data_IF_660401338638
#
_entry.id   IF_660401338638
#
_cell.length_a   1.000
_cell.length_b   1.000
_cell.length_c   1.000
_cell.angle_alpha   90.00
_cell.angle_beta   90.00
_cell.angle_gamma   90.00
#
_symmetry.space_group_name_H-M   'P 1'
#
loop_
_entity.id
_entity.type
_entity.pdbx_description
1 polymer ?
#
# COMPACT_ATOMS: atom_id res chain seq x y z
N UNK A 1 24.50 -60.12 17.26
CA UNK A 1 25.01 -58.91 16.50
C UNK A 1 23.92 -58.57 15.77
N UNK A 2 23.47 -56.93 15.97
CA UNK A 2 22.86 -56.05 15.74
C UNK A 2 21.72 -55.09 16.54
N UNK A 3 22.93 -54.33 16.87
CA UNK A 3 22.27 -52.59 17.75
C UNK A 3 21.57 -52.02 16.54
N UNK A 4 20.41 -50.97 16.55
CA UNK A 4 20.40 -49.86 15.82
C UNK A 4 19.01 -49.05 16.79
N UNK A 5 19.40 -48.59 17.91
CA UNK A 5 19.68 -47.04 17.84
C UNK A 5 18.65 -46.20 17.56
N UNK A 6 17.43 -45.44 18.66
CA UNK A 6 16.98 -44.61 18.95
C UNK A 6 17.10 -43.70 18.56
N UNK A 7 16.62 -42.89 18.12
CA UNK A 7 17.56 -41.14 17.81
C UNK A 7 16.01 -40.69 17.75
N UNK A 8 15.47 -40.17 18.58
CA UNK A 8 14.26 -38.76 18.73
C UNK A 8 14.68 -37.90 18.47
N UNK A 9 14.33 -36.62 17.59
CA UNK A 9 14.91 -35.81 17.15
C UNK A 9 13.59 -34.91 17.59
N UNK A 10 14.14 -33.20 18.67
CA UNK A 10 13.74 -32.61 19.32
C UNK A 10 13.58 -31.60 18.16
N UNK A 11 12.89 -31.42 17.87
CA UNK A 11 12.26 -29.96 17.12
C UNK A 11 12.00 -29.29 17.89
N UNK A 12 13.16 -28.22 17.86
CA UNK A 12 12.86 -26.63 18.96
C UNK A 12 12.72 -25.80 17.77
N UNK A 13 10.81 -25.58 17.78
CA UNK A 13 10.05 -24.96 17.36
C UNK A 13 10.73 -23.19 17.88
N UNK A 14 11.33 -22.98 17.74
CA UNK A 14 12.03 -21.61 17.52
C UNK A 14 10.70 -20.34 17.35
N UNK A 15 9.60 -20.30 18.19
CA UNK A 15 8.84 -19.66 17.81
C UNK A 15 9.17 -17.69 17.99
N UNK A 16 9.71 -17.23 17.03
CA UNK A 16 10.10 -15.98 16.36
C UNK A 16 8.76 -14.95 16.97
N UNK A 17 9.15 -14.67 18.21
CA UNK A 17 8.04 -13.63 18.86
C UNK A 17 7.86 -12.76 17.90
N UNK A 18 7.29 -12.24 17.07
CA UNK A 18 6.90 -11.01 16.16
C UNK A 18 6.68 -9.82 17.29
N UNK A 19 7.70 -8.76 17.52
CA UNK A 19 7.75 -7.76 18.07
C UNK A 19 6.29 -7.27 18.17
N UNK A 20 5.38 -7.25 18.83
CA UNK A 20 4.48 -6.20 18.98
C UNK A 20 4.68 -4.65 18.92
N UNK A 21 4.13 -4.37 17.86
CA UNK A 21 4.70 -2.66 16.93
C UNK A 21 4.77 -1.80 18.45
N UNK A 22 6.00 -1.73 18.30
CA UNK A 22 5.95 -0.57 19.79
C UNK A 22 5.58 0.92 20.29
N UNK A 23 4.89 1.29 19.09
CA UNK A 23 4.09 2.75 18.87
C UNK A 23 2.96 2.69 19.99
N UNK A 24 2.52 3.73 20.56
CA UNK A 24 1.19 4.05 21.52
C UNK A 24 0.43 3.77 20.54
N UNK A 25 -0.77 3.44 21.35
CA UNK A 25 -1.95 2.96 20.60
C UNK A 25 -2.55 4.51 20.36
N UNK A 26 -3.84 5.21 19.56
CA UNK A 26 -4.24 6.07 19.11
C UNK A 26 -5.28 6.74 20.70
N UNK A 27 -4.93 7.94 20.58
CA UNK A 27 -5.66 8.76 21.89
C UNK A 27 -7.36 8.46 22.02
N UNK A 28 -7.60 8.76 23.19
CA UNK A 28 -9.03 8.23 23.28
C UNK A 28 -9.69 9.67 22.83
N UNK A 29 -8.97 10.93 22.23
CA UNK A 29 -9.47 12.33 21.53
C UNK A 29 -9.15 12.27 20.35
N UNK A 30 -8.70 10.76 19.42
CA UNK A 30 -9.82 10.62 18.01
C UNK A 30 -10.41 9.89 17.77
N UNK A 31 -11.38 9.28 19.24
CA UNK A 31 -12.71 8.64 18.65
C UNK A 31 -13.82 9.56 18.64
N UNK A 32 -14.09 9.20 17.52
CA UNK A 32 -15.26 10.67 16.51
C UNK A 32 -16.47 10.51 17.50
N UNK A 33 -16.94 10.58 18.57
CA UNK A 33 -17.79 10.54 19.83
C UNK A 33 -17.93 10.37 20.83
N UNK A 34 -16.30 10.99 21.30
CA UNK A 34 -15.49 11.56 22.49
C UNK A 34 -16.06 12.93 23.00
N UNK A 35 -15.75 13.00 23.80
CA UNK A 35 -16.27 14.71 24.42
C UNK A 35 -14.53 15.51 24.14
N UNK A 36 -13.94 14.82 23.94
CA UNK A 36 -12.64 15.06 24.24
C UNK A 36 -12.55 15.09 22.39
N UNK A 37 -12.82 15.12 21.71
CA UNK A 37 -12.63 14.52 20.26
C UNK A 37 -12.08 15.84 19.74
N UNK A 38 -11.50 16.03 19.13
CA UNK A 38 -10.59 17.51 18.33
C UNK A 38 -9.59 16.81 16.89
N UNK A 39 -10.14 17.27 15.99
CA UNK A 39 -9.31 16.84 14.63
C UNK A 39 -7.68 16.87 14.57
N UNK A 40 -7.49 15.55 14.70
CA UNK A 40 -6.19 15.20 14.73
C UNK A 40 -5.43 15.90 14.06
N UNK A 41 -4.23 16.30 14.28
CA UNK A 41 -3.43 16.94 13.16
C UNK A 41 -2.73 15.86 12.35
N UNK A 42 -2.48 15.73 10.76
CA UNK A 42 -2.00 15.43 9.73
C UNK A 42 -0.76 15.01 10.08
N UNK A 43 -0.25 13.27 10.33
CA UNK A 43 0.83 12.73 10.55
C UNK A 43 2.21 13.14 9.51
N UNK A 44 2.90 12.93 10.06
CA UNK A 44 3.45 12.96 8.90
C UNK A 44 4.34 11.34 8.56
N UNK A 45 4.08 10.79 7.22
CA UNK A 45 4.09 9.33 7.36
C UNK A 45 5.77 8.32 7.27
N UNK A 46 5.36 7.43 7.47
CA UNK A 46 7.44 6.54 6.93
C UNK A 46 7.22 6.47 5.12
N UNK A 47 7.82 7.28 4.21
CA UNK A 47 7.84 7.72 2.89
C UNK A 47 8.38 6.21 2.08
N UNK A 48 9.63 5.75 2.90
CA UNK A 48 10.22 4.79 2.41
C UNK A 48 9.57 3.35 2.91
N UNK A 49 9.45 2.35 1.82
CA UNK A 49 8.97 1.29 2.48
C UNK A 49 8.91 -0.09 1.15
N UNK A 50 8.71 -1.26 1.75
CA UNK A 50 8.67 -2.33 0.92
C UNK A 50 7.39 -3.27 1.22
N UNK A 51 6.49 -3.58 0.87
CA UNK A 51 5.12 -4.15 1.44
C UNK A 51 4.94 -5.41 -0.03
N UNK A 52 4.28 -6.40 0.59
CA UNK A 52 3.06 -7.23 -0.22
C UNK A 52 1.87 -6.07 -0.21
N UNK A 53 0.77 -6.16 -1.37
CA UNK A 53 -0.29 -5.58 -1.64
C UNK A 53 -1.32 -6.53 -2.18
N UNK A 54 -2.80 -6.20 -1.77
CA UNK A 54 -3.85 -6.64 -2.83
C UNK A 54 -4.50 -5.36 -3.25
N UNK A 55 -4.54 -5.54 -4.59
CA UNK A 55 -5.44 -4.26 -5.24
C UNK A 55 -6.57 -4.86 -5.51
N UNK A 56 -8.13 -4.24 -5.42
CA UNK A 56 -9.13 -4.52 -6.12
C UNK A 56 -9.59 -2.91 -6.77
N UNK A 57 -9.57 -3.46 -8.23
CA UNK A 57 -10.47 -1.95 -9.39
C UNK A 57 -11.56 -2.66 -9.64
N UNK A 58 -13.17 -2.28 -8.89
CA UNK A 58 -14.43 -2.62 -9.82
C UNK A 58 -14.79 -1.31 -10.29
N UNK A 59 -16.24 -1.42 -11.14
CA UNK A 59 -17.28 -0.79 -11.66
C UNK A 59 -18.41 -1.81 -12.04
N UNK A 60 -19.29 -1.31 -13.02
CA UNK A 60 -20.54 -1.84 -13.46
C UNK A 60 -19.85 -2.71 -14.12
N UNK A 61 -18.51 -2.92 -15.15
CA UNK A 61 -18.42 -3.32 -16.13
C UNK A 61 -16.66 -4.20 -15.94
N UNK A 62 -16.19 -3.70 -14.71
CA UNK A 62 -14.49 -4.11 -14.09
C UNK A 62 -14.59 -4.42 -12.83
N UNK A 63 -14.17 -5.85 -12.78
CA UNK A 63 -13.65 -6.32 -11.43
C UNK A 63 -12.35 -6.87 -11.75
N UNK A 64 -11.18 -6.35 -11.00
CA UNK A 64 -9.71 -6.80 -11.26
C UNK A 64 -9.02 -6.44 -9.74
N UNK A 65 -8.70 -7.98 -9.49
CA UNK A 65 -8.41 -8.57 -8.66
C UNK A 65 -6.61 -8.60 -8.61
N UNK A 66 -5.35 -7.30 -8.20
CA UNK A 66 -4.16 -7.90 -8.43
C UNK A 66 -3.31 -8.26 -6.78
N UNK A 67 -2.98 -8.80 -6.71
CA UNK A 67 -1.38 -8.94 -5.90
C UNK A 67 -0.65 -8.81 -6.42
N UNK A 68 0.53 -8.70 -5.29
CA UNK A 68 1.81 -8.42 -5.49
C UNK A 68 3.05 -7.91 -4.40
N UNK A 69 3.89 -7.26 -4.81
CA UNK A 69 4.97 -6.49 -4.36
C UNK A 69 4.92 -5.12 -4.62
N UNK A 70 5.59 -4.32 -3.92
CA UNK A 70 5.53 -3.03 -3.83
C UNK A 70 7.25 -2.42 -2.77
N UNK A 71 7.71 -1.40 -3.73
CA UNK A 71 8.66 -0.61 -3.05
C UNK A 71 8.48 0.75 -3.40
N UNK A 72 8.33 1.85 -2.56
CA UNK A 72 7.84 2.81 -2.57
C UNK A 72 9.17 4.13 -2.20
N UNK A 73 10.34 4.60 -2.98
CA UNK A 73 11.42 5.20 -2.69
C UNK A 73 10.86 6.75 -2.87
N UNK A 74 10.34 7.68 -1.92
CA UNK A 74 9.73 9.05 -2.13
C UNK A 74 11.44 9.73 -2.57
N UNK A 75 12.30 9.25 -1.78
CA UNK A 75 13.85 9.78 -1.90
C UNK A 75 14.54 9.74 -2.82
N UNK A 76 13.79 8.34 -3.69
CA UNK A 76 14.84 8.61 -4.90
C UNK A 76 13.21 8.63 -6.20
N UNK A 77 12.40 9.31 -5.88
CA UNK A 77 10.94 9.54 -7.16
C UNK A 77 10.64 8.37 -7.46
N UNK A 78 10.50 7.28 -6.81
CA UNK A 78 10.15 5.92 -7.81
C UNK A 78 9.00 5.17 -7.23
N UNK A 79 8.24 4.36 -7.57
CA UNK A 79 7.62 3.48 -7.31
C UNK A 79 7.86 2.55 -7.65
N UNK A 80 7.85 1.20 -7.56
CA UNK A 80 8.12 0.00 -8.21
C UNK A 80 7.09 -0.98 -7.70
N UNK A 81 6.14 -1.49 -8.71
CA UNK A 81 5.42 -2.88 -8.25
C UNK A 81 5.65 -4.06 -9.20
N UNK A 82 5.74 -5.11 -8.81
CA UNK A 82 5.78 -6.31 -9.11
C UNK A 82 4.09 -7.06 -9.01
N UNK A 83 3.16 -7.12 -10.15
CA UNK A 83 1.99 -7.77 -9.79
C UNK A 83 1.94 -9.27 -10.71
N UNK A 84 1.05 -9.65 -10.13
CA UNK A 84 0.06 -10.80 -11.02
C UNK A 84 -1.62 -10.81 -10.87
N UNK A 85 -1.76 -10.99 -12.18
CA UNK A 85 -3.39 -11.27 -12.64
C UNK A 85 -3.82 -11.74 -13.42
N UNK A 86 -4.74 -12.88 -13.26
CA UNK A 86 -4.95 -13.73 -14.16
C UNK A 86 -4.25 -14.46 -15.00
N UNK A 87 -3.13 -15.03 -13.93
CA UNK A 87 -1.63 -16.09 -14.34
C UNK A 87 -0.83 -15.70 -15.48
N UNK A 88 -0.94 -13.83 -15.42
CA UNK A 88 0.23 -13.46 -15.83
C UNK A 88 0.70 -12.43 -14.82
N UNK A 89 1.97 -11.84 -14.80
CA UNK A 89 2.88 -11.01 -14.20
C UNK A 89 3.01 -9.85 -14.85
N UNK A 90 3.10 -9.01 -14.30
CA UNK A 90 3.61 -7.59 -14.63
C UNK A 90 4.85 -7.40 -13.45
N UNK A 91 5.58 -6.22 -14.37
CA UNK A 91 6.34 -5.47 -13.37
C UNK A 91 6.30 -3.88 -13.80
N UNK A 92 5.92 -3.22 -13.20
CA UNK A 92 5.92 -1.21 -13.61
C UNK A 92 6.89 -0.62 -12.96
N UNK A 93 7.46 0.13 -13.41
CA UNK A 93 8.40 1.11 -13.04
C UNK A 93 8.16 2.59 -13.24
N UNK A 94 7.52 2.97 -11.55
CA UNK A 94 6.84 4.37 -12.04
C UNK A 94 8.02 5.01 -12.01
N UNK A 95 8.24 6.39 -12.84
CA UNK A 95 9.78 7.22 -12.75
C UNK A 95 8.63 8.84 -12.18
N UNK A 96 8.90 9.07 -10.96
CA UNK A 96 8.27 10.48 -10.43
C UNK A 96 9.19 11.62 -10.73
N UNK A 97 10.44 11.16 -10.74
CA UNK A 97 11.11 12.38 -11.41
C UNK A 97 11.12 13.07 -12.79
N UNK A 98 10.29 12.06 -13.50
CA UNK A 98 9.83 12.43 -14.89
C UNK A 98 8.26 12.10 -15.02
N UNK A 99 7.49 13.61 -14.57
CA UNK A 99 6.50 13.72 -14.32
C UNK A 99 6.05 14.47 -15.69
N UNK A 100 5.19 14.66 -16.65
CA UNK A 100 4.26 15.62 -17.11
C UNK A 100 3.50 16.60 -16.26
N UNK A 101 3.38 18.02 -16.95
CA UNK A 101 2.25 19.15 -16.55
C UNK A 101 1.05 18.46 -15.97
N UNK A 102 0.54 17.72 -16.65
CA UNK A 102 -0.52 17.10 -16.17
C UNK A 102 -0.62 15.96 -14.58
N UNK A 103 0.48 15.65 -14.48
CA UNK A 103 0.77 14.73 -13.20
C UNK A 103 0.78 12.82 -13.46
N UNK A 104 0.47 13.04 -15.05
CA UNK A 104 1.03 12.11 -15.77
C UNK A 104 2.87 11.28 -15.46
N UNK A 105 3.04 9.70 -14.88
CA UNK A 105 4.07 9.56 -15.07
C UNK A 105 4.60 8.84 -15.73
N UNK A 106 6.31 8.75 -16.07
CA UNK A 106 7.29 7.88 -16.92
C UNK A 106 6.71 6.61 -16.31
N UNK A 107 5.98 5.69 -17.12
CA UNK A 107 6.33 4.06 -16.48
C UNK A 107 6.92 3.13 -17.58
N UNK A 108 7.93 2.13 -17.58
CA UNK A 108 8.36 1.35 -18.14
C UNK A 108 7.55 -0.19 -17.38
N UNK A 109 6.87 -0.81 -17.82
CA UNK A 109 5.88 -1.74 -17.83
C UNK A 109 6.88 -2.74 -18.59
N UNK A 110 6.89 -4.29 -17.80
CA UNK A 110 7.15 -5.24 -18.53
C UNK A 110 6.40 -6.47 -18.22
N UNK A 111 5.50 -7.52 -19.13
CA UNK A 111 4.43 -8.22 -19.12
C UNK A 111 4.77 -9.15 -19.56
N UNK A 112 4.79 -10.39 -18.27
CA UNK A 112 5.03 -11.65 -18.95
C UNK A 112 3.67 -12.82 -19.36
N UNK A 113 3.12 -12.61 -19.87
CA UNK A 113 1.96 -13.34 -20.88
C UNK A 113 2.10 -15.07 -20.07
N UNK A 114 1.19 -16.01 -19.70
CA UNK A 114 1.37 -17.38 -19.66
C UNK A 114 1.27 -17.86 -20.72
N UNK A 115 0.82 -17.30 -22.08
CA UNK A 115 0.98 -18.36 -23.17
C UNK A 115 2.25 -17.82 -24.16
N UNK A 116 3.25 -17.22 -23.69
CA UNK A 116 4.39 -16.58 -24.17
C UNK A 116 5.70 -16.80 -23.57
N UNK A 117 6.86 -17.24 -23.82
CA UNK A 117 8.03 -17.35 -23.61
C UNK A 117 8.81 -16.15 -23.47
N UNK A 118 8.57 -15.03 -24.21
CA UNK A 118 8.72 -13.85 -24.19
C UNK A 118 8.27 -12.91 -23.56
N UNK A 119 8.89 -11.78 -22.37
CA UNK A 119 8.06 -10.83 -22.43
C UNK A 119 8.07 -9.30 -23.10
N UNK A 120 6.42 -8.75 -23.06
CA UNK A 120 6.38 -8.18 -23.53
C UNK A 120 6.97 -6.25 -22.64
N UNK A 121 7.54 -5.48 -23.52
CA UNK A 121 7.77 -4.25 -22.62
C UNK A 121 7.44 -2.94 -23.01
N UNK A 122 6.30 -2.21 -22.28
CA UNK A 122 5.95 -1.46 -22.89
C UNK A 122 6.37 0.34 -21.93
N UNK A 123 6.61 1.15 -22.56
CA UNK A 123 7.10 2.30 -21.89
C UNK A 123 6.09 3.56 -22.59
N UNK A 124 5.83 4.09 -21.29
CA UNK A 124 5.18 6.24 -21.60
C UNK A 124 4.71 6.55 -20.53
N UNK A 125 3.65 7.61 -20.52
CA UNK A 125 3.88 8.08 -19.23
C UNK A 125 1.79 7.82 -18.55
N UNK A 126 1.77 7.57 -17.54
CA UNK A 126 0.11 7.45 -17.21
C UNK A 126 0.20 8.05 -16.17
N UNK A 127 -1.35 8.06 -15.89
CA UNK A 127 -2.03 8.46 -14.31
C UNK A 127 -1.79 6.66 -13.76
N UNK A 128 -1.00 6.98 -12.50
CA UNK A 128 -0.29 5.39 -12.15
C UNK A 128 -1.75 5.07 -11.38
N UNK A 129 -2.04 4.32 -10.96
CA UNK A 129 -2.54 3.68 -9.58
C UNK A 129 -1.66 3.66 -8.85
N UNK A 130 -0.24 3.67 -8.34
CA UNK A 130 0.71 2.94 -7.29
C UNK A 130 1.12 4.64 -6.93
N UNK A 131 0.64 5.14 -6.08
CA UNK A 131 0.88 6.66 -5.86
C UNK A 131 2.57 6.60 -5.18
N UNK A 132 3.01 8.10 -5.31
CA UNK A 132 4.22 8.55 -4.23
C UNK A 132 3.69 8.92 -3.55
N UNK A 133 4.15 8.25 -2.32
CA UNK A 133 3.57 9.43 -1.17
C UNK A 133 4.76 9.56 -0.33
N UNK A 134 5.35 11.21 -0.71
CA UNK A 134 6.44 11.59 0.12
C UNK A 134 5.72 11.83 1.93
N UNK A 135 6.92 11.42 3.04
CA UNK A 135 6.63 12.03 4.02
C UNK A 135 6.02 12.98 4.59
N UNK A 136 5.53 14.11 3.74
CA UNK A 136 4.78 15.27 4.39
C UNK A 136 3.07 15.51 3.50
N UNK A 137 2.89 14.11 2.87
CA UNK A 137 1.93 13.66 1.93
C UNK A 137 0.57 14.47 2.23
N UNK A 138 0.44 13.51 3.67
CA UNK A 138 -0.87 14.41 4.40
C UNK A 138 -1.16 15.90 4.92
N UNK A 139 0.11 16.59 5.19
CA UNK A 139 0.43 17.57 5.75
C UNK A 139 -0.08 18.89 4.56
N UNK A 140 1.19 18.35 3.70
CA UNK A 140 0.32 19.30 2.54
C UNK A 140 -0.58 19.32 1.75
N UNK A 141 -1.27 18.25 1.33
CA UNK A 141 -2.77 18.13 0.91
C UNK A 141 -3.60 18.64 2.13
N UNK A 142 -3.28 19.10 3.56
CA UNK A 142 -4.55 19.67 4.46
C UNK A 142 -5.71 18.62 4.45
N UNK A 143 -4.95 17.18 4.69
CA UNK A 143 -5.44 16.04 5.06
C UNK A 143 -6.70 16.17 6.32
N UNK A 144 -7.75 15.51 5.82
CA UNK A 144 -8.95 15.40 7.06
C UNK A 144 -9.30 13.96 7.59
N UNK A 145 -9.31 13.88 8.92
CA UNK A 145 -9.32 13.06 9.55
C UNK A 145 -10.84 12.46 9.35
N UNK A 146 -10.33 11.01 9.06
CA UNK A 146 -11.52 10.46 8.86
C UNK A 146 -11.98 9.14 9.29
N UNK A 147 -11.66 8.94 10.44
CA UNK A 147 -12.15 8.24 11.29
C UNK A 147 -10.83 7.30 11.85
N UNK A 148 -10.98 6.30 12.84
CA UNK A 148 -10.36 4.90 13.42
C UNK A 148 -10.88 3.79 12.89
N UNK A 149 -10.36 3.42 11.81
CA UNK A 149 -11.16 2.13 11.14
C UNK A 149 -10.41 0.89 11.37
N UNK A 150 -11.17 -0.43 11.04
CA UNK A 150 -10.51 -1.62 10.52
C UNK A 150 -10.08 -1.84 9.26
N UNK A 151 -8.59 -2.38 8.97
CA UNK A 151 -8.43 -3.04 7.94
C UNK A 151 -8.16 -4.51 7.98
N UNK A 152 -8.47 -5.30 6.27
CA UNK A 152 -8.35 -6.53 6.65
C UNK A 152 -7.04 -7.06 7.13
N UNK A 153 -5.83 -6.83 6.68
CA UNK A 153 -4.63 -7.33 7.33
C UNK A 153 -4.02 -6.22 8.85
N UNK A 154 -4.72 -5.67 9.15
CA UNK A 154 -4.27 -4.87 10.51
C UNK A 154 -5.29 -5.29 11.53
N UNK A 155 -4.07 -5.80 12.77
CA UNK A 155 -4.87 -6.44 13.70
C UNK A 155 -6.09 -4.97 14.87
N UNK A 156 -4.78 -3.90 14.63
CA UNK A 156 -5.21 -2.63 15.12
C UNK A 156 -6.09 -2.05 14.97
N UNK A 157 -6.43 -0.88 15.15
CA UNK A 157 -7.11 0.29 14.32
C UNK A 157 -5.92 1.19 13.35
N UNK A 158 -6.53 1.65 12.41
CA UNK A 158 -5.39 2.39 11.69
C UNK A 158 -6.20 3.99 11.56
N UNK A 159 -5.72 5.04 11.42
CA UNK A 159 -6.42 6.46 10.86
C UNK A 159 -6.64 6.25 9.36
N UNK A 160 -8.00 7.03 9.35
CA UNK A 160 -8.13 7.53 7.87
C UNK A 160 -7.87 8.62 7.51
N UNK A 161 -7.27 9.11 6.63
CA UNK A 161 -7.16 10.36 6.43
C UNK A 161 -7.27 10.95 4.82
N UNK A 162 -8.21 11.78 4.96
CA UNK A 162 -9.08 12.12 3.21
C UNK A 162 -7.83 12.99 2.48
N UNK A 163 -7.37 12.91 1.54
CA UNK A 163 -7.23 14.21 0.84
C UNK A 163 -7.03 14.11 -1.02
N UNK A 164 -7.49 15.03 -1.60
CA UNK A 164 -7.27 15.32 -3.08
C UNK A 164 -6.13 15.35 -3.10
N UNK A 165 -5.50 13.65 -3.92
CA UNK A 165 -4.54 13.83 -4.50
C UNK A 165 -4.47 14.61 -6.11
N UNK A 166 -2.85 15.06 -6.24
CA UNK A 166 -3.07 15.85 -7.11
C UNK A 166 -4.19 17.21 -6.97
N UNK A 167 -4.65 17.30 -6.67
CA UNK A 167 -5.54 18.56 -6.20
C UNK A 167 -7.23 17.80 -6.90
N UNK A 168 -7.17 16.69 -7.80
CA UNK A 168 -7.88 16.46 -8.31
C UNK A 168 -8.82 15.09 -7.73
N UNK A 169 -8.07 14.14 -7.05
CA UNK A 169 -8.47 12.73 -6.98
C UNK A 169 -8.82 12.48 -5.12
N UNK A 170 -9.92 12.33 -5.11
CA UNK A 170 -10.38 12.11 -3.79
C UNK A 170 -10.23 10.47 -3.46
N UNK A 171 -9.01 10.86 -2.35
CA UNK A 171 -8.35 9.44 -2.02
C UNK A 171 -8.25 9.48 -0.14
N UNK A 172 -8.23 7.87 0.39
CA UNK A 172 -8.13 8.00 1.61
C UNK A 172 -7.18 7.38 1.74
N UNK A 173 -6.37 7.76 2.73
CA UNK A 173 -4.46 6.96 3.13
C UNK A 173 -5.06 6.31 4.53
N UNK A 174 -4.84 5.22 4.53
CA UNK A 174 -4.89 4.85 6.36
C UNK A 174 -3.58 4.47 6.67
N UNK A 175 -3.55 4.95 8.07
CA UNK A 175 -2.41 5.32 8.64
C UNK A 175 -2.27 4.15 9.68
N UNK A 176 -1.24 3.31 10.04
CA UNK A 176 -0.88 2.91 11.68
C UNK A 176 -0.05 3.86 12.73
N UNK A 177 -1.19 3.73 13.91
CA UNK A 177 -0.44 4.13 15.25
C UNK A 177 1.03 4.34 15.07
N UNK A 178 2.22 3.85 14.64
CA UNK A 178 3.30 4.00 14.16
C UNK A 178 3.59 4.73 12.57
N UNK A 179 2.79 5.55 12.31
CA UNK A 179 2.60 6.54 10.97
C UNK A 179 3.05 5.78 9.97
N UNK A 180 2.76 4.08 9.28
CA UNK A 180 2.70 3.70 8.61
C UNK A 180 1.94 3.68 7.78
N UNK A 181 1.80 3.86 6.39
CA UNK A 181 1.14 3.74 5.67
C UNK A 181 0.36 2.08 5.11
N UNK A 182 -0.88 1.75 5.71
CA UNK A 182 -0.86 0.69 5.34
C UNK A 182 -2.18 0.07 4.20
N UNK A 183 -2.26 1.16 3.38
CA UNK A 183 -3.32 0.90 2.65
C UNK A 183 -3.53 2.60 1.82
N UNK A 184 -4.75 2.50 0.93
CA UNK A 184 -5.34 3.66 0.45
C UNK A 184 -6.45 3.14 -0.34
N UNK A 185 -7.44 3.68 -0.43
CA UNK A 185 -8.95 3.87 -1.47
C UNK A 185 -8.57 5.09 -2.22
N UNK A 186 -8.82 4.83 -3.31
CA UNK A 186 -9.75 6.14 -3.92
C UNK A 186 -10.80 5.87 -5.26
N UNK A 187 -11.55 6.81 -5.99
CA UNK A 187 -12.76 7.14 -6.38
C UNK A 187 -12.14 7.63 -7.88
N UNK A 188 -11.96 6.93 -8.85
CA UNK A 188 -11.67 7.67 -10.07
C UNK A 188 -12.56 8.04 -10.80
N UNK A 189 -12.96 9.32 -10.83
CA UNK A 189 -14.61 9.62 -11.21
C UNK A 189 -14.65 9.72 -12.54
N UNK A 190 -13.57 9.82 -13.42
CA UNK A 190 -13.42 9.42 -15.23
C UNK A 190 -14.06 8.30 -15.77
N UNK A 191 -13.87 7.31 -14.75
CA UNK A 191 -14.31 5.74 -15.00
C UNK A 191 -15.27 5.24 -14.06
N UNK A 192 -15.74 6.57 -13.00
CA UNK A 192 -16.00 5.68 -11.96
C UNK A 192 -16.02 4.64 -11.10
N UNK A 193 -14.83 4.19 -10.93
CA UNK A 193 -14.20 3.53 -10.75
C UNK A 193 -13.65 3.54 -9.47
N UNK A 194 -14.04 2.33 -8.43
CA UNK A 194 -13.45 2.64 -7.16
C UNK A 194 -12.35 1.40 -7.13
N UNK A 195 -10.94 1.99 -6.15
CA UNK A 195 -10.09 1.34 -5.88
C UNK A 195 -9.81 1.21 -4.43
N UNK A 196 -9.51 0.58 -4.08
CA UNK A 196 -9.14 -0.36 -2.65
C UNK A 196 -7.45 -0.87 -2.56
N UNK A 197 -6.86 -0.60 -1.97
CA UNK A 197 -5.57 -1.22 -1.68
C UNK A 197 -4.96 -1.70 -0.72
N UNK A 198 -4.60 -2.61 0.32
CA UNK A 198 -4.62 -3.34 1.03
C UNK A 198 -3.07 -4.01 1.35
N UNK A 199 -2.12 -3.07 2.46
CA UNK A 199 -0.27 -3.48 2.35
C UNK A 199 -0.63 -4.38 3.74
N UNK A 200 -0.09 -5.63 3.16
CA UNK A 200 0.67 -6.70 4.43
C UNK A 200 2.36 -6.63 4.23
N UNK A 201 2.68 -7.21 5.66
CA UNK A 201 3.87 -7.54 5.55
C UNK A 201 5.24 -6.44 4.96
N UNK A 202 4.80 -5.01 5.63
CA UNK A 202 5.30 -3.97 5.35
C UNK A 202 6.64 -3.83 6.44
N UNK A 203 7.92 -3.29 5.40
CA UNK A 203 8.82 -3.04 6.08
C UNK A 203 8.93 -1.64 5.75
N UNK A 204 9.82 -0.78 6.93
CA UNK A 204 9.43 0.88 7.22
C UNK A 204 9.82 1.18 8.09
#
# INVERSE_FOLDING_TARGET
>A
MRFLQLLSVLLATGVLAMRASSCPPFPSSMVEFSSEFKQPDPPMVKAEYETNFIQHKWNQNLSHVTTGFINSSPSQSFVWVDEAFNGSLASSFFNYANSTTEGLVDNTMTTFDHKSNKPTIWKGYVNSNFPLFPEDILVKNGAVFGGLVRRQFNENLVAAWNIMYQGAIPATVYVSNCNVIVGYDYFSPELRTRVITEYFSIQA
#
